data_IF_606469691929
#
_entry.id   IF_606469691929
#
_cell.length_a   1.000
_cell.length_b   1.000
_cell.length_c   1.000
_cell.angle_alpha   90.00
_cell.angle_beta   90.00
_cell.angle_gamma   90.00
#
_symmetry.space_group_name_H-M   'P 1'
#
loop_
_entity.id
_entity.type
_entity.pdbx_description
1 polymer ?
#
# COMPACT_ATOMS: atom_id res chain seq x y z
N UNK A 1 -11.50 1.21 22.91
CA UNK A 1 -11.34 1.63 21.67
C UNK A 1 -9.58 1.71 21.06
N UNK A 2 -9.46 1.75 20.02
CA UNK A 2 -7.96 1.75 19.40
C UNK A 2 -7.04 3.28 19.91
N UNK A 3 -5.88 2.93 19.91
CA UNK A 3 -5.01 4.43 20.23
C UNK A 3 -5.35 4.76 19.25
N UNK A 4 -5.45 6.41 19.26
CA UNK A 4 -5.62 7.70 18.50
C UNK A 4 -4.58 7.05 17.51
N UNK A 5 -2.74 7.27 17.78
CA UNK A 5 -1.83 6.86 16.93
C UNK A 5 -2.09 5.92 16.48
N UNK A 6 -2.67 4.79 16.85
CA UNK A 6 -2.31 3.80 15.59
C UNK A 6 -3.56 3.73 14.51
N UNK A 7 -4.90 5.13 14.71
CA UNK A 7 -5.50 5.25 13.50
C UNK A 7 -5.19 6.27 12.30
N UNK A 8 -4.22 7.11 13.02
CA UNK A 8 -3.61 8.13 12.64
C UNK A 8 -1.89 7.43 11.33
N UNK A 9 -1.58 6.96 12.35
CA UNK A 9 -0.72 5.84 11.30
C UNK A 9 -1.33 5.10 10.44
N UNK A 10 -2.22 5.02 10.49
CA UNK A 10 -3.51 4.21 9.01
C UNK A 10 -3.67 5.01 8.12
N UNK A 11 -4.30 6.11 8.54
CA UNK A 11 -4.93 7.29 7.75
C UNK A 11 -3.21 7.92 7.25
N UNK A 12 -2.24 8.11 7.62
CA UNK A 12 -0.92 8.08 7.06
C UNK A 12 -0.40 7.18 5.73
N UNK A 13 -0.58 5.58 6.10
CA UNK A 13 -0.65 4.77 5.08
C UNK A 13 -1.52 5.12 3.91
N UNK A 14 -2.80 5.71 4.27
CA UNK A 14 -3.17 5.36 3.05
C UNK A 14 -3.34 6.62 1.96
N UNK A 15 -2.86 7.84 2.46
CA UNK A 15 -2.52 9.10 2.01
C UNK A 15 -0.89 8.79 1.07
N UNK A 16 -0.19 8.11 1.90
CA UNK A 16 1.19 7.67 1.30
C UNK A 16 0.68 6.42 -0.06
N UNK A 17 0.13 5.89 0.08
CA UNK A 17 -0.65 4.71 -0.79
C UNK A 17 -1.35 5.22 -1.95
N UNK A 18 -2.33 6.16 -1.83
CA UNK A 18 -2.58 6.87 -2.71
C UNK A 18 -1.48 7.87 -3.79
N UNK A 19 -0.46 8.28 -2.72
CA UNK A 19 0.49 9.31 -4.17
C UNK A 19 1.58 8.53 -4.82
N UNK A 20 2.00 6.98 -3.88
CA UNK A 20 2.53 6.12 -5.38
C UNK A 20 1.98 4.84 -5.46
N UNK A 21 0.78 4.76 -5.84
CA UNK A 21 0.12 3.57 -6.37
C UNK A 21 0.57 3.97 -7.56
N UNK A 22 0.21 4.88 -8.51
CA UNK A 22 0.32 5.12 -9.87
C UNK A 22 2.34 4.33 -10.26
N UNK A 23 3.00 5.57 -9.56
CA UNK A 23 4.49 4.92 -10.26
C UNK A 23 4.44 3.09 -9.24
N UNK A 24 4.24 3.06 -8.92
CA UNK A 24 4.54 1.30 -8.34
C UNK A 24 3.34 0.45 -9.60
N UNK A 25 2.42 1.23 -9.62
CA UNK A 25 1.94 0.08 -10.83
C UNK A 25 2.25 -0.27 -12.21
N UNK A 26 2.67 1.12 -12.30
CA UNK A 26 4.16 1.23 -13.51
C UNK A 26 5.22 0.48 -13.22
N UNK A 27 5.88 0.56 -12.15
CA UNK A 27 6.97 -0.12 -12.16
C UNK A 27 6.73 -1.75 -12.32
N UNK A 28 5.90 -2.11 -11.36
CA UNK A 28 5.05 -3.79 -11.11
C UNK A 28 4.97 -4.39 -12.64
N UNK A 29 4.05 -3.05 -13.67
CA UNK A 29 4.36 -3.96 -14.95
C UNK A 29 5.03 -3.94 -16.10
N UNK A 30 6.44 -3.43 -15.35
CA UNK A 30 7.35 -3.07 -16.26
C UNK A 30 8.30 -4.57 -15.43
N UNK A 31 7.95 -4.98 -14.21
CA UNK A 31 9.03 -5.97 -13.50
C UNK A 31 8.65 -7.26 -13.69
N UNK A 32 7.11 -7.46 -14.42
CA UNK A 32 6.57 -8.59 -14.34
C UNK A 32 6.30 -8.72 -16.26
N UNK A 33 6.32 -8.00 -16.78
CA UNK A 33 6.44 -7.98 -18.85
C UNK A 33 7.71 -9.14 -18.71
N UNK A 34 7.49 -10.02 -19.48
CA UNK A 34 8.85 -11.03 -19.82
C UNK A 34 9.33 -10.32 -21.27
N UNK A 35 8.29 -9.58 -21.95
CA UNK A 35 9.09 -9.48 -23.25
C UNK A 35 10.28 -8.22 -23.25
N UNK A 36 10.94 -7.51 -21.78
CA UNK A 36 11.54 -6.73 -21.87
C UNK A 36 12.87 -7.42 -21.24
N UNK A 37 14.24 -6.72 -21.67
CA UNK A 37 14.71 -7.36 -20.97
C UNK A 37 15.46 -7.32 -19.55
N UNK A 38 16.08 -8.50 -19.37
CA UNK A 38 16.29 -8.72 -17.93
C UNK A 38 17.20 -8.22 -17.34
N UNK A 39 17.83 -6.71 -17.76
CA UNK A 39 18.26 -5.61 -17.17
C UNK A 39 17.12 -4.96 -16.40
N UNK A 40 16.30 -4.58 -17.95
CA UNK A 40 15.58 -3.50 -17.12
C UNK A 40 14.30 -4.04 -16.68
N UNK A 41 14.04 -5.27 -16.35
CA UNK A 41 13.68 -5.73 -15.67
C UNK A 41 13.73 -5.91 -13.74
N UNK A 42 14.91 -5.90 -13.69
CA UNK A 42 15.88 -5.63 -12.83
C UNK A 42 16.13 -4.26 -12.24
N UNK A 43 16.51 -3.55 -13.13
CA UNK A 43 16.06 -2.53 -12.54
C UNK A 43 14.53 -1.83 -12.33
N UNK A 44 13.66 -2.21 -12.81
CA UNK A 44 12.41 -1.88 -12.25
C UNK A 44 11.91 -2.64 -10.82
N UNK A 45 12.51 -3.37 -10.70
CA UNK A 45 12.85 -3.97 -9.19
C UNK A 45 13.47 -3.78 -8.34
N UNK A 46 14.86 -3.16 -8.72
CA UNK A 46 15.37 -2.14 -7.70
C UNK A 46 14.62 -0.90 -7.41
N UNK A 47 14.18 -0.01 -8.61
CA UNK A 47 13.40 0.82 -8.48
C UNK A 47 11.92 1.14 -7.43
N UNK A 48 11.62 -0.71 -8.06
CA UNK A 48 10.64 -0.79 -6.58
C UNK A 48 10.58 -1.02 -5.28
N UNK A 49 11.70 -1.34 -5.15
CA UNK A 49 12.52 -1.87 -3.66
C UNK A 49 12.86 -0.44 -3.12
N UNK A 50 13.25 0.57 -3.59
CA UNK A 50 13.77 1.76 -3.11
C UNK A 50 12.66 2.74 -2.92
N UNK A 51 11.24 2.71 -3.23
CA UNK A 51 10.16 3.44 -3.12
C UNK A 51 9.72 3.04 -1.52
N UNK A 52 9.05 3.94 -0.49
CA UNK A 52 8.77 3.55 0.94
C UNK A 52 8.18 2.77 0.88
N UNK A 53 8.09 1.91 2.17
CA UNK A 53 7.23 0.43 2.50
C UNK A 53 6.11 0.63 2.62
N UNK A 54 5.43 2.03 3.40
CA UNK A 54 4.23 2.64 4.04
C UNK A 54 3.21 2.72 2.82
N UNK A 55 4.18 3.58 1.34
CA UNK A 55 3.51 3.64 0.21
C UNK A 55 2.63 2.62 -0.69
N UNK A 56 3.04 1.46 0.22
CA UNK A 56 1.98 0.17 -0.63
C UNK A 56 0.68 -0.50 -0.01
N UNK A 57 -0.30 -0.30 -0.79
CA UNK A 57 -1.27 -0.55 -0.36
C UNK A 57 -1.66 -1.80 0.44
N UNK A 58 -0.95 -2.37 0.28
CA UNK A 58 -1.03 -3.87 1.37
C UNK A 58 -0.62 -3.72 2.99
N UNK A 59 -0.10 -2.66 3.19
CA UNK A 59 -0.21 -2.05 4.61
C UNK A 59 -0.93 -1.68 5.30
N UNK A 60 -2.16 -1.28 4.06
CA UNK A 60 -2.93 -0.36 4.88
C UNK A 60 -4.16 -1.86 5.79
N UNK A 61 -4.40 -1.63 7.00
CA UNK A 61 -5.61 -2.27 7.10
C UNK A 61 -7.01 -1.60 7.42
N UNK A 62 -7.64 -2.96 7.36
CA UNK A 62 -9.23 -2.12 7.66
C UNK A 62 -9.36 -1.90 9.08
N UNK A 63 -10.22 -0.82 9.66
CA UNK A 63 -10.59 -0.83 11.22
C UNK A 63 -12.12 -0.16 10.67
N UNK A 64 -12.47 -0.27 11.97
CA UNK A 64 -13.85 0.31 12.51
C UNK A 64 -14.05 1.60 12.48
N UNK A 65 -14.96 2.19 11.92
CA UNK A 65 -15.05 3.93 11.45
C UNK A 65 -15.36 4.45 13.26
N UNK A 66 -16.16 3.88 13.56
CA UNK A 66 -16.56 3.92 14.97
C UNK A 66 -15.56 3.91 15.97
N UNK A 67 -14.74 2.78 15.94
CA UNK A 67 -13.72 2.34 17.48
C UNK A 67 -12.32 2.29 16.83
N UNK A 68 -12.12 1.89 15.67
CA UNK A 68 -10.66 1.82 15.13
C UNK A 68 -10.38 0.42 15.59
N UNK A 69 -11.02 -0.42 15.66
CA UNK A 69 -11.04 -2.10 15.80
C UNK A 69 -10.20 -2.36 14.52
N UNK A 70 -9.11 -3.04 14.52
CA UNK A 70 -9.36 -3.43 13.54
C UNK A 70 -8.82 -5.11 12.71
N UNK A 71 -9.94 -5.79 13.59
CA UNK A 71 -10.39 -7.13 13.28
C UNK A 71 -11.73 -7.25 13.14
N UNK A 72 -12.46 -8.09 12.80
CA UNK A 72 -14.19 -8.19 12.71
C UNK A 72 -14.76 -7.06 11.55
N UNK A 73 -14.09 -6.36 11.05
CA UNK A 73 -14.28 -5.51 10.15
C UNK A 73 -14.97 -5.64 9.21
N UNK A 74 -16.68 -5.86 8.83
CA UNK A 74 -17.58 -5.53 7.85
C UNK A 74 -17.48 -5.19 6.78
N UNK A 75 -16.41 -5.58 5.30
CA UNK A 75 -16.37 -4.30 4.27
C UNK A 75 -17.39 -3.37 3.85
N UNK A 76 -18.28 -3.88 3.72
CA UNK A 76 -19.60 -3.04 3.34
C UNK A 76 -20.08 -1.86 4.16
N UNK A 77 -20.01 -2.06 5.62
CA UNK A 77 -20.02 -1.36 6.71
C UNK A 77 -19.31 -0.01 7.08
N UNK A 78 -17.60 -0.79 7.21
CA UNK A 78 -16.56 -0.42 7.27
C UNK A 78 -16.91 -0.33 9.10
N UNK A 79 -17.59 -1.00 9.85
CA UNK A 79 -17.69 -1.57 11.22
C UNK A 79 -16.98 -2.79 11.88
#
# INVERSE_FOLDING_TARGET
MAKLSVVLRNQKRIKMAAHFEPIRAELRKKAINQNISEEEREAARKKLQSLPRNGSKTRIRNRCMATGRARGVYKKFML
#
